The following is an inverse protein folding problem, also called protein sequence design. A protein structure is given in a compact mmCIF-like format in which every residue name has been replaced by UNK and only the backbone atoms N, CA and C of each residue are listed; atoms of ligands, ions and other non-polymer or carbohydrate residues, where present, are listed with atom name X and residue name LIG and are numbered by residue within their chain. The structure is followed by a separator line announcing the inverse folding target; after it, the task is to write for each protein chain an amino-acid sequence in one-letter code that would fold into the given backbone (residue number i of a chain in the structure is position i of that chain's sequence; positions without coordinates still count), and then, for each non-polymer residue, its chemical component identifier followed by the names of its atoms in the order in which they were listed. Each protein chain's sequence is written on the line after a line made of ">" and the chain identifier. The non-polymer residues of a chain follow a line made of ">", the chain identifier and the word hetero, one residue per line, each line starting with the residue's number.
data_IF_716028444966
#
_entry.id   IF_716028444966
#
_cell.length_a   1.000
_cell.length_b   1.000
_cell.length_c   1.000
_cell.angle_alpha   90.00
_cell.angle_beta   90.00
_cell.angle_gamma   90.00
#
_symmetry.space_group_name_H-M   'P 1'
#
loop_
_entity.id
_entity.type
_entity.pdbx_description
1 polymer ?
#
# COMPACT_ATOMS: atom_id res chain seq x y z
N UNK A 1 -4.44 -48.23 19.97
CA UNK A 1 -3.43 -47.35 20.95
C UNK A 1 -3.61 -45.85 19.76
N UNK A 2 -4.56 -44.82 19.69
CA UNK A 2 -4.78 -43.58 19.01
C UNK A 2 -3.05 -42.31 19.39
N UNK A 3 -2.24 -42.04 18.51
CA UNK A 3 -1.79 -41.17 18.61
C UNK A 3 -1.81 -39.89 17.84
N UNK A 4 -2.61 -38.97 18.46
CA UNK A 4 -3.06 -37.70 18.48
C UNK A 4 -1.92 -36.97 17.79
N UNK A 5 -2.28 -36.77 16.15
CA UNK A 5 -1.21 -35.88 15.99
C UNK A 5 -1.40 -34.39 16.05
N UNK A 6 -0.80 -33.83 17.08
CA UNK A 6 -0.99 -32.32 17.11
C UNK A 6 -0.62 -31.81 16.48
N UNK A 7 -2.13 -30.97 15.58
CA UNK A 7 -2.01 -29.69 14.79
C UNK A 7 -1.19 -28.19 15.41
N UNK A 8 -0.23 -28.63 16.02
CA UNK A 8 0.84 -27.37 15.89
C UNK A 8 0.72 -26.60 14.71
N UNK A 9 -0.60 -26.03 14.71
CA UNK A 9 -0.85 -23.69 13.95
C UNK A 9 1.01 -23.47 13.87
N UNK A 10 2.06 -23.83 13.67
CA UNK A 10 3.01 -22.77 13.37
C UNK A 10 2.31 -21.19 12.68
N UNK A 11 1.61 -20.60 13.60
CA UNK A 11 1.45 -18.94 13.06
C UNK A 11 2.98 -18.96 13.20
N UNK A 12 3.14 -18.50 11.50
CA UNK A 12 4.80 -17.63 10.98
C UNK A 12 4.95 -16.40 12.31
N UNK A 13 5.65 -15.97 12.74
CA UNK A 13 5.96 -14.59 13.66
C UNK A 13 5.86 -13.43 12.79
N UNK A 14 6.06 -13.74 11.70
CA UNK A 14 5.95 -12.52 10.66
C UNK A 14 4.63 -11.92 10.40
N UNK A 15 3.56 -13.26 10.20
CA UNK A 15 2.60 -12.93 9.85
C UNK A 15 1.49 -12.01 11.09
N UNK A 16 2.22 -12.77 12.17
CA UNK A 16 1.23 -11.79 13.28
C UNK A 16 1.94 -10.55 13.70
N UNK A 17 2.96 -10.65 13.12
CA UNK A 17 3.57 -8.86 13.07
C UNK A 17 3.07 -7.92 11.81
N UNK A 18 2.36 -8.54 10.60
CA UNK A 18 2.61 -8.21 9.37
C UNK A 18 0.70 -7.58 10.48
N UNK A 19 -0.03 -8.64 10.62
CA UNK A 19 -1.45 -8.19 11.34
C UNK A 19 -1.15 -7.28 12.18
N UNK A 20 -0.62 -7.38 12.91
CA UNK A 20 -0.65 -5.94 14.14
C UNK A 20 -0.13 -4.60 13.25
N UNK A 21 0.51 -4.94 12.62
CA UNK A 21 1.37 -3.29 11.78
C UNK A 21 -0.12 -3.04 10.93
N UNK A 22 -1.08 -3.99 10.36
CA UNK A 22 -2.27 -3.03 9.47
C UNK A 22 -3.24 -3.01 10.58
N UNK A 23 -3.26 -3.51 11.82
CA UNK A 23 -4.53 -3.09 12.87
C UNK A 23 -4.22 -1.87 12.99
N UNK A 24 -2.54 -1.25 13.39
CA UNK A 24 -2.20 -0.16 14.04
C UNK A 24 -2.59 1.15 12.55
N UNK A 25 -2.29 0.28 11.67
CA UNK A 25 -2.36 1.33 10.58
C UNK A 25 -3.81 1.88 10.39
N UNK A 26 -4.74 0.62 10.16
CA UNK A 26 -6.37 1.08 10.03
C UNK A 26 -6.73 1.94 11.18
N UNK A 27 -6.42 1.38 12.43
CA UNK A 27 -6.61 2.44 13.80
C UNK A 27 -5.88 4.01 13.57
N UNK A 28 -4.84 4.23 12.85
CA UNK A 28 -4.47 5.53 12.61
C UNK A 28 -5.46 6.05 12.08
N UNK A 29 -5.59 5.37 10.61
CA UNK A 29 -6.54 6.42 9.24
C UNK A 29 -7.72 6.41 10.11
N UNK A 30 -8.56 5.18 10.68
CA UNK A 30 -10.01 5.91 11.37
C UNK A 30 -9.97 7.34 12.43
N UNK A 31 -8.67 7.11 12.59
CA UNK A 31 -8.62 8.31 13.58
C UNK A 31 -8.92 9.82 12.78
N UNK A 32 -8.35 10.06 11.29
CA UNK A 32 -8.41 11.10 11.04
C UNK A 32 -9.32 11.67 10.46
N UNK A 33 -9.78 12.86 10.29
CA UNK A 33 -10.87 13.24 9.73
C UNK A 33 -11.70 12.42 8.39
N UNK A 34 -12.97 12.32 8.90
CA UNK A 34 -13.75 11.44 7.43
C UNK A 34 -13.16 11.73 5.72
N UNK A 35 -13.00 13.12 5.82
CA UNK A 35 -12.37 14.02 4.50
C UNK A 35 -11.57 13.46 4.07
N UNK A 36 -10.63 12.66 5.07
CA UNK A 36 -8.69 12.68 4.31
C UNK A 36 -9.17 11.12 4.54
N UNK A 37 -10.25 10.49 5.21
CA UNK A 37 -9.60 8.94 5.28
C UNK A 37 -9.40 7.96 3.53
N UNK A 38 -10.50 8.57 2.80
CA UNK A 38 -10.61 8.03 1.59
C UNK A 38 -9.75 7.89 0.75
N UNK A 39 -8.11 9.13 1.06
CA UNK A 39 -7.50 9.28 0.17
C UNK A 39 -5.96 8.98 1.13
N UNK A 40 -5.95 8.73 2.44
CA UNK A 40 -5.13 8.33 3.07
C UNK A 40 -4.61 7.17 2.15
N UNK A 41 -4.66 5.91 1.69
CA UNK A 41 -4.44 4.73 1.37
C UNK A 41 -4.83 4.50 -0.12
N UNK A 42 -3.68 4.09 -1.35
CA UNK A 42 -4.37 3.67 -2.30
C UNK A 42 -4.17 2.32 -2.16
N UNK A 43 -5.25 1.43 -2.43
CA UNK A 43 -5.63 0.22 -2.70
C UNK A 43 -5.34 -0.43 -3.81
N UNK A 44 -4.98 -1.35 -4.17
CA UNK A 44 -4.43 -2.32 -5.65
C UNK A 44 -5.77 -2.00 -6.64
N UNK A 45 -6.93 -2.03 -6.22
CA UNK A 45 -7.84 -1.71 -7.37
C UNK A 45 -8.10 -0.30 -7.18
N UNK A 46 -7.67 0.68 -6.61
CA UNK A 46 -7.38 2.27 -6.81
C UNK A 46 -6.61 2.87 -7.93
N UNK A 47 -5.67 1.97 -7.39
CA UNK A 47 -4.54 2.35 -8.33
C UNK A 47 -4.59 1.97 -9.85
N UNK A 48 -5.11 0.55 -9.89
CA UNK A 48 -5.74 0.14 -11.74
C UNK A 48 -6.62 1.16 -12.28
N UNK A 49 -7.61 1.38 -11.10
CA UNK A 49 -8.65 2.60 -11.34
C UNK A 49 -7.72 3.62 -12.21
N UNK A 50 -7.21 4.42 -11.47
CA UNK A 50 -6.42 5.58 -11.42
C UNK A 50 -5.35 5.45 -12.95
N UNK A 51 -4.58 3.94 -13.16
CA UNK A 51 -4.01 3.62 -14.49
C UNK A 51 -4.43 3.77 -15.27
N UNK A 52 -6.38 3.10 -14.87
CA UNK A 52 -7.16 3.41 -16.50
C UNK A 52 -7.30 4.68 -17.14
N UNK A 53 -7.81 5.60 -15.82
CA UNK A 53 -7.62 6.57 -16.13
C UNK A 53 -6.36 7.57 -16.88
N UNK A 54 -5.23 7.19 -16.14
CA UNK A 54 -4.26 7.92 -17.15
C UNK A 54 -3.63 7.53 -18.30
N UNK A 55 -4.37 6.33 -18.34
CA UNK A 55 -3.80 5.90 -19.85
C UNK A 55 -5.41 6.04 -20.96
N UNK A 56 -6.29 7.22 -20.18
CA UNK A 56 -7.18 7.26 -21.59
C UNK A 56 -8.09 6.31 -21.85
N UNK A 57 -8.27 5.02 -20.74
CA UNK A 57 -9.20 3.74 -20.78
C UNK A 57 -10.03 3.54 -20.34
N UNK A 58 -10.71 4.28 -19.98
CA UNK A 58 -11.94 4.84 -19.41
C UNK A 58 -13.28 6.20 -20.29
N UNK A 59 -13.72 6.06 -20.33
CA UNK A 59 -14.51 7.76 -20.92
C UNK A 59 -14.94 8.47 -19.59
N UNK A 60 -13.27 9.16 -19.06
CA UNK A 60 -13.46 9.44 -18.13
C UNK A 60 -14.20 10.61 -17.45
N UNK A 61 -14.84 11.79 -18.47
CA UNK A 61 -15.64 13.10 -18.16
C UNK A 61 -16.35 13.09 -17.37
N UNK A 62 -17.68 12.12 -18.27
CA UNK A 62 -18.98 11.91 -17.90
C UNK A 62 -19.12 11.10 -16.55
N UNK A 63 -18.45 10.30 -16.46
CA UNK A 63 -19.04 9.59 -14.94
C UNK A 63 -17.67 9.26 -13.89
N UNK A 64 -16.84 10.10 -14.07
CA UNK A 64 -15.65 10.11 -12.67
C UNK A 64 -15.18 11.54 -12.75
N UNK A 65 -16.06 12.59 -13.10
CA UNK A 65 -15.40 13.76 -13.03
C UNK A 65 -14.44 14.65 -12.58
N UNK A 66 -15.15 14.41 -11.42
CA UNK A 66 -14.13 14.65 -9.84
C UNK A 66 -13.02 13.73 -9.39
N UNK A 67 -12.72 12.56 -9.55
CA UNK A 67 -12.23 11.47 -9.56
C UNK A 67 -11.05 11.37 -10.67
N UNK A 68 -11.24 11.82 -11.58
CA UNK A 68 -10.73 11.38 -13.22
C UNK A 68 -9.69 12.80 -12.39
N UNK A 69 -10.00 13.90 -12.33
CA UNK A 69 -9.60 15.54 -12.41
C UNK A 69 -8.34 15.15 -11.35
N UNK A 70 -9.07 14.85 -9.77
CA UNK A 70 -7.75 14.31 -8.97
C UNK A 70 -6.61 13.06 -9.16
N UNK A 71 -7.22 12.13 -10.16
CA UNK A 71 -6.14 11.28 -10.82
C UNK A 71 -5.34 12.15 -11.27
N UNK A 72 -5.49 12.92 -12.81
CA UNK A 72 -4.85 13.61 -13.60
C UNK A 72 -3.82 14.65 -12.78
N UNK A 73 -4.34 15.56 -11.51
CA UNK A 73 -3.54 16.22 -10.93
C UNK A 73 -2.75 15.67 -9.69
N UNK A 74 -2.68 14.23 -9.64
CA UNK A 74 -2.43 13.56 -8.26
C UNK A 74 -1.02 12.97 -8.95
N UNK A 75 -1.36 12.12 -9.65
CA UNK A 75 -0.42 10.51 -9.90
C UNK A 75 0.19 11.12 -11.63
N UNK A 76 1.29 10.10 -11.83
CA UNK A 76 1.35 10.45 -13.25
C UNK A 76 2.15 8.82 -13.12
N UNK A 77 2.70 8.01 -14.86
CA UNK A 77 2.56 6.54 -15.56
C UNK A 77 4.08 7.37 -15.79
N UNK A 78 5.05 6.25 -14.96
CA UNK A 78 6.60 6.10 -15.40
C UNK A 78 7.00 4.65 -15.80
N UNK A 79 7.70 4.99 -16.81
CA UNK A 79 8.29 3.33 -17.64
C UNK A 79 10.16 3.48 -16.90
N UNK A 80 10.34 2.85 -15.90
CA UNK A 80 11.80 2.63 -15.32
C UNK A 80 12.31 0.98 -16.11
N UNK A 81 13.07 0.29 -16.90
CA UNK A 81 13.47 -1.00 -16.99
C UNK A 81 12.20 -2.05 -17.94
N UNK A 82 11.47 -1.46 -18.35
CA UNK A 82 10.19 -2.11 -19.20
C UNK A 82 9.07 -2.19 -17.95
N UNK A 83 9.54 -1.60 -16.75
CA UNK A 83 8.15 -1.24 -16.00
C UNK A 83 7.28 -0.29 -15.29
N UNK A 84 6.03 -0.40 -15.63
CA UNK A 84 4.85 1.02 -15.41
C UNK A 84 5.19 0.85 -14.21
N UNK A 85 5.80 2.17 -13.77
CA UNK A 85 5.24 2.90 -11.90
C UNK A 85 4.40 3.53 -12.04
N UNK A 86 3.16 3.53 -10.87
CA UNK A 86 2.46 4.93 -10.94
C UNK A 86 3.01 5.40 -9.68
N UNK A 87 3.42 7.21 -10.04
CA UNK A 87 4.32 7.93 -9.09
C UNK A 87 3.14 8.86 -8.85
N UNK A 88 3.44 9.21 -7.68
CA UNK A 88 3.15 10.93 -7.73
C UNK A 88 3.58 12.08 -8.29
N UNK A 89 2.51 13.07 -8.77
CA UNK A 89 3.16 13.97 -10.14
C UNK A 89 3.80 15.05 -9.62
N UNK A 90 4.13 15.42 -8.47
CA UNK A 90 5.22 16.29 -8.24
C UNK A 90 6.07 16.04 -7.39
N UNK A 91 6.47 15.21 -6.83
CA UNK A 91 7.45 14.23 -6.49
C UNK A 91 8.16 13.42 -7.60
N UNK A 92 7.23 12.73 -8.22
CA UNK A 92 8.00 11.76 -9.24
C UNK A 92 8.38 10.31 -8.40
N UNK A 93 7.63 10.58 -7.26
CA UNK A 93 7.95 9.39 -6.06
C UNK A 93 6.99 7.85 -6.72
N UNK A 94 7.23 7.06 -6.42
CA UNK A 94 6.48 6.12 -6.43
C UNK A 94 5.56 5.18 -5.48
N UNK A 95 4.30 5.09 -5.49
CA UNK A 95 2.93 5.19 -5.09
C UNK A 95 3.21 4.10 -4.08
N UNK A 96 3.28 4.15 -3.35
CA UNK A 96 3.51 2.66 -2.20
C UNK A 96 1.55 2.32 -1.71
N UNK A 97 1.25 1.32 -2.18
CA UNK A 97 -0.03 0.17 -2.05
C UNK A 97 -0.62 0.11 -0.84
N UNK A 98 -1.05 0.03 -0.61
CA UNK A 98 -1.81 -0.59 1.10
C UNK A 98 -1.33 -1.85 1.54
N UNK A 99 -1.72 -2.60 0.68
CA UNK A 99 -1.16 -4.08 0.74
C UNK A 99 -0.02 -4.42 0.64
N UNK A 100 1.12 -3.42 0.06
CA UNK A 100 2.51 -3.80 0.36
C UNK A 100 3.16 -2.85 1.38
N UNK A 101 2.70 -2.11 2.10
CA UNK A 101 2.98 -1.16 2.90
C UNK A 101 4.09 -1.94 4.08
N UNK A 102 3.20 -3.14 4.54
CA UNK A 102 4.23 -3.53 5.83
C UNK A 102 6.00 -3.95 5.19
N UNK A 103 5.70 -4.89 3.78
CA UNK A 103 6.84 -5.43 3.13
C UNK A 103 7.81 -4.26 2.70
N UNK A 104 7.52 -2.89 2.25
CA UNK A 104 8.42 -2.00 1.97
C UNK A 104 8.58 -1.13 3.26
N UNK A 105 7.97 -1.37 4.34
CA UNK A 105 8.24 -0.72 5.68
C UNK A 105 9.32 -1.96 5.79
N UNK A 106 9.10 -2.97 6.65
CA UNK A 106 10.47 -4.06 6.55
C UNK A 106 11.44 -3.73 5.91
N UNK A 107 11.14 -4.18 4.85
CA UNK A 107 12.83 -4.09 3.59
C UNK A 107 13.52 -2.37 3.95
N UNK A 108 12.49 -1.38 4.18
CA UNK A 108 13.42 -0.28 4.16
C UNK A 108 14.48 -0.02 5.45
N UNK A 109 13.37 -0.68 6.59
CA UNK A 109 14.10 -0.88 8.16
C UNK A 109 15.33 -1.73 8.01
N UNK A 110 15.64 -2.65 7.27
CA UNK A 110 16.45 -3.94 7.15
C UNK A 110 17.54 -2.71 6.29
N UNK A 111 17.19 -2.59 5.33
CA UNK A 111 18.07 -1.93 4.42
C UNK A 111 18.97 -0.82 4.69
N UNK A 112 17.98 0.25 5.19
CA UNK A 112 18.94 1.28 5.93
C UNK A 112 19.88 1.57 7.38
N UNK A 113 19.67 -0.10 7.71
CA UNK A 113 20.36 -0.61 8.73
C UNK A 113 20.41 0.53 10.09
N UNK A 114 19.41 0.59 10.12
CA UNK A 114 19.30 1.65 11.61
C UNK A 114 18.70 0.26 12.32
N UNK A 115 19.93 -0.98 12.91
CA UNK A 115 19.61 -0.99 14.10
C UNK A 115 19.13 -0.01 15.10
N UNK A 116 18.17 -0.35 15.62
CA UNK A 116 17.47 0.45 16.62
C UNK A 116 18.56 0.48 17.61
N UNK A 117 18.04 1.90 17.87
CA UNK A 117 19.57 2.02 19.57
C UNK A 117 18.81 0.84 20.39
N UNK A 118 17.80 0.04 20.40
CA UNK A 118 18.28 -1.31 20.56
C UNK A 118 18.26 -2.66 19.38
N UNK A 119 19.28 -3.74 19.99
CA UNK A 119 19.11 -4.93 19.46
C UNK A 119 17.66 -5.27 20.49
N UNK A 120 16.83 -5.93 20.31
CA UNK A 120 16.25 -7.15 20.43
C UNK A 120 15.89 -7.95 19.65
N UNK A 121 17.12 -8.63 19.82
CA UNK A 121 17.11 -10.42 19.47
C UNK A 121 16.83 -11.00 20.68
#
# INVERSE_FOLDING_TARGET
>A
MALQKANFSHHNSNDVARGKFYELAKKHIDALNPKFRNKAVITRDQSEKIINILQNKLSTEKVFGRFSRWCKQTFTLRFIGGHQLLCDFKEVKPVLLDEDMYDVYQTSHHQTAHGGRDKCL
#
